data_IF_594360876394
#
_entry.id   IF_594360876394
#
_cell.length_a   1.000
_cell.length_b   1.000
_cell.length_c   1.000
_cell.angle_alpha   90.00
_cell.angle_beta   90.00
_cell.angle_gamma   90.00
#
_symmetry.space_group_name_H-M   'P 1'
#
loop_
_entity.id
_entity.type
_entity.pdbx_description
1 polymer ?
#
# COMPACT_ATOMS: atom_id res chain seq x y z
N UNK A 1 -18.16 38.82 -11.11
CA UNK A 1 -16.79 37.73 -11.44
C UNK A 1 -16.89 37.33 -10.05
N UNK A 2 -17.43 36.01 -9.42
CA UNK A 2 -17.01 35.54 -8.29
C UNK A 2 -15.78 34.74 -7.92
N UNK A 3 -14.51 35.47 -7.69
CA UNK A 3 -13.39 35.07 -7.07
C UNK A 3 -13.71 33.33 -6.26
N UNK A 4 -13.56 32.52 -7.42
CA UNK A 4 -13.41 31.44 -6.95
C UNK A 4 -12.06 31.08 -5.67
N UNK A 5 -12.56 31.04 -4.36
CA UNK A 5 -11.57 30.73 -3.33
C UNK A 5 -11.26 29.12 -3.69
N UNK A 6 -9.86 29.04 -4.47
CA UNK A 6 -9.65 27.91 -4.35
C UNK A 6 -9.33 27.01 -2.90
N UNK A 7 -10.95 26.15 -2.73
CA UNK A 7 -11.28 25.39 -1.40
C UNK A 7 -10.25 24.49 -2.03
N UNK A 8 -9.14 24.56 -1.09
CA UNK A 8 -7.92 23.67 -0.87
C UNK A 8 -7.99 22.43 -0.07
N UNK A 9 -8.98 21.75 -1.14
CA UNK A 9 -9.94 20.28 -0.84
C UNK A 9 -8.58 19.50 -0.11
N UNK A 10 -8.81 18.88 1.38
CA UNK A 10 -8.33 17.90 1.32
C UNK A 10 -8.11 16.21 1.00
N UNK A 11 -7.01 15.98 0.31
CA UNK A 11 -6.99 14.77 -0.42
C UNK A 11 -7.67 13.54 -0.06
N UNK A 12 -8.36 13.29 0.77
CA UNK A 12 -9.39 12.24 1.42
C UNK A 12 -10.75 12.42 0.74
N UNK A 13 -10.97 14.31 -0.07
CA UNK A 13 -12.42 14.34 0.14
C UNK A 13 -12.36 14.27 -1.64
N UNK A 14 -11.40 14.00 -2.36
CA UNK A 14 -11.44 13.24 -3.54
C UNK A 14 -12.54 11.75 -3.59
N UNK A 15 -13.58 11.70 -4.77
CA UNK A 15 -14.14 10.30 -4.40
C UNK A 15 -13.18 9.33 -4.93
N UNK A 16 -12.61 9.53 -5.98
CA UNK A 16 -11.29 8.81 -6.47
C UNK A 16 -10.37 8.10 -4.91
N UNK A 17 -9.65 8.76 -4.60
CA UNK A 17 -9.17 8.51 -3.56
C UNK A 17 -9.86 8.03 -2.14
N UNK A 18 -11.29 7.96 -1.99
CA UNK A 18 -11.95 7.65 -0.59
C UNK A 18 -12.02 5.80 -1.48
N UNK A 19 -12.53 5.89 -2.60
CA UNK A 19 -12.77 4.51 -3.05
C UNK A 19 -11.37 3.76 -3.22
N UNK A 20 -9.82 4.18 -3.82
CA UNK A 20 -8.75 3.27 -3.58
C UNK A 20 -8.27 3.12 -2.37
N UNK A 21 -8.67 4.23 -1.11
CA UNK A 21 -8.44 3.42 0.48
C UNK A 21 -9.41 2.59 0.57
N UNK A 22 -10.76 2.53 0.09
CA UNK A 22 -11.98 1.58 0.48
C UNK A 22 -11.57 0.13 -0.33
N UNK A 23 -10.89 0.02 -1.42
CA UNK A 23 -10.60 -1.29 -2.39
C UNK A 23 -9.12 -1.70 -1.38
N UNK A 24 -8.11 -1.09 -1.12
CA UNK A 24 -6.81 -1.28 0.30
C UNK A 24 -7.51 -2.01 1.26
N UNK A 25 -8.84 -0.89 2.37
CA UNK A 25 -9.12 -1.45 2.99
C UNK A 25 -9.85 -3.12 3.15
N UNK A 26 -10.44 -3.20 2.15
CA UNK A 26 -11.14 -4.59 1.65
C UNK A 26 -10.49 -5.77 1.51
N UNK A 27 -9.02 -5.15 0.34
CA UNK A 27 -7.97 -6.27 0.16
C UNK A 27 -7.21 -6.60 2.11
N UNK A 28 -6.99 -5.82 2.98
CA UNK A 28 -6.01 -5.92 3.98
C UNK A 28 -7.16 -6.94 4.80
N UNK A 29 -8.76 -6.72 4.88
CA UNK A 29 -9.80 -7.74 5.65
C UNK A 29 -9.52 -8.70 5.07
N UNK A 30 -9.63 -8.95 3.93
CA UNK A 30 -9.74 -10.46 3.33
C UNK A 30 -8.54 -11.14 3.84
N UNK A 31 -7.42 -10.52 3.99
CA UNK A 31 -5.77 -11.33 4.37
C UNK A 31 -6.43 -11.83 5.91
N UNK A 32 -6.62 -10.66 6.42
CA UNK A 32 -6.98 -11.17 8.37
C UNK A 32 -8.11 -12.29 8.24
N UNK A 33 -9.45 -11.75 7.73
CA UNK A 33 -10.42 -13.26 8.06
C UNK A 33 -10.03 -14.44 6.89
N UNK A 34 -9.15 -14.29 6.22
CA UNK A 34 -8.18 -15.73 5.78
C UNK A 34 -7.27 -16.18 6.37
N UNK A 35 -6.19 -15.34 7.13
CA UNK A 35 -5.73 -15.78 7.66
C UNK A 35 -6.28 -16.58 9.19
N UNK A 36 -7.15 -15.73 9.78
CA UNK A 36 -7.89 -16.35 10.89
C UNK A 36 -8.43 -17.62 10.36
N UNK A 37 -9.27 -17.41 9.37
CA UNK A 37 -9.83 -18.93 9.46
C UNK A 37 -8.88 -20.35 8.99
N UNK A 38 -7.68 -19.91 8.43
CA UNK A 38 -6.38 -20.76 8.28
C UNK A 38 -5.97 -21.36 9.55
N UNK A 39 -5.80 -20.49 10.77
CA UNK A 39 -5.50 -20.84 11.99
C UNK A 39 -6.65 -21.80 13.17
N UNK A 40 -7.93 -20.83 13.01
CA UNK A 40 -9.09 -22.13 13.01
C UNK A 40 -8.89 -23.28 12.42
N UNK A 41 -9.05 -23.24 11.61
CA UNK A 41 -8.96 -25.03 10.67
C UNK A 41 -7.27 -25.50 11.29
N UNK A 42 -6.39 -24.70 11.26
CA UNK A 42 -5.20 -25.55 11.83
C UNK A 42 -5.62 -26.47 13.39
N UNK A 43 -6.36 -25.28 14.27
CA UNK A 43 -6.41 -25.93 15.63
C UNK A 43 -7.02 -27.16 15.63
N UNK A 44 -8.68 -27.19 14.48
CA UNK A 44 -9.23 -28.01 14.44
C UNK A 44 -8.76 -29.18 13.95
N UNK A 45 -7.84 -28.87 12.54
CA UNK A 45 -7.00 -30.16 12.28
C UNK A 45 -6.78 -30.85 13.42
N UNK A 46 -5.54 -30.09 13.82
CA UNK A 46 -4.89 -30.92 14.94
C UNK A 46 -5.08 -31.31 15.99
N UNK A 47 -6.95 -30.84 16.62
CA UNK A 47 -7.13 -31.85 17.65
C UNK A 47 -7.90 -33.25 17.14
N UNK A 48 -8.46 -32.89 15.73
CA UNK A 48 -8.91 -34.17 15.04
C UNK A 48 -7.56 -35.52 15.23
N UNK A 49 -6.63 -34.74 14.35
CA UNK A 49 -5.26 -35.44 14.17
C UNK A 49 -4.97 -36.41 15.46
N UNK A 50 -4.63 -35.96 16.51
CA UNK A 50 -4.50 -35.54 18.11
C UNK A 50 -5.39 -37.19 18.61
N UNK A 51 -6.68 -36.75 18.45
CA UNK A 51 -7.50 -37.81 18.64
C UNK A 51 -7.81 -39.15 18.04
N UNK A 52 -7.12 -39.20 16.47
CA UNK A 52 -7.08 -40.33 15.65
C UNK A 52 -6.26 -40.92 16.09
N UNK A 53 -4.56 -40.21 16.56
CA UNK A 53 -3.33 -41.03 16.58
C UNK A 53 -4.04 -41.52 18.21
N UNK A 54 -4.55 -40.93 19.29
CA UNK A 54 -4.74 -41.51 20.52
C UNK A 54 -5.50 -43.19 20.28
N UNK A 55 -6.54 -42.96 19.39
CA UNK A 55 -7.56 -44.39 19.23
C UNK A 55 -6.69 -44.97 18.98
N UNK A 56 -6.02 -44.61 17.24
CA UNK A 56 -5.56 -45.95 16.49
C UNK A 56 -3.90 -46.31 17.57
N UNK A 57 -3.68 -45.62 18.00
CA UNK A 57 -2.26 -45.59 18.65
C UNK A 57 -0.99 -45.77 17.36
N UNK A 58 -1.44 -45.06 16.26
CA UNK A 58 -0.31 -44.29 15.46
C UNK A 58 -0.67 -43.02 15.09
N UNK A 59 0.47 -42.56 14.68
CA UNK A 59 0.63 -40.77 14.26
C UNK A 59 -0.35 -41.09 12.79
N UNK A 60 -1.07 -39.86 12.66
CA UNK A 60 -1.60 -39.51 11.28
C UNK A 60 -0.63 -39.16 10.23
N UNK A 61 -0.04 -39.73 9.37
CA UNK A 61 0.71 -38.93 8.63
C UNK A 61 0.34 -37.53 7.72
N UNK A 62 1.31 -36.70 7.49
CA UNK A 62 1.27 -35.57 6.93
C UNK A 62 0.16 -34.73 7.61
N UNK A 63 -0.30 -35.12 8.56
CA UNK A 63 -1.41 -34.19 9.24
C UNK A 63 -1.05 -33.05 9.90
N UNK A 64 0.64 -33.14 11.01
CA UNK A 64 1.06 -32.17 11.40
C UNK A 64 1.53 -31.57 10.62
N UNK A 65 1.79 -31.82 9.24
CA UNK A 65 2.63 -30.58 8.21
C UNK A 65 1.36 -29.79 7.43
N UNK A 66 0.34 -30.16 7.63
CA UNK A 66 -0.40 -29.26 7.58
C UNK A 66 -1.01 -28.38 8.05
N UNK A 67 -1.10 -29.11 9.31
CA UNK A 67 -1.23 -27.74 10.19
C UNK A 67 -0.46 -26.60 10.87
N UNK A 68 0.80 -27.43 10.57
CA UNK A 68 2.15 -25.89 10.82
C UNK A 68 2.00 -25.22 9.57
N UNK A 69 1.71 -26.07 8.29
CA UNK A 69 1.68 -24.90 7.04
C UNK A 69 0.37 -23.97 7.05
N UNK A 70 -1.04 -24.38 8.13
CA UNK A 70 -2.01 -23.69 8.00
C UNK A 70 -1.92 -22.40 8.83
N UNK A 71 -0.74 -23.13 10.18
CA UNK A 71 -0.45 -21.74 11.39
C UNK A 71 0.34 -20.89 10.48
N UNK A 72 1.09 -20.77 10.18
CA UNK A 72 2.35 -20.29 9.50
C UNK A 72 1.89 -19.23 8.65
N UNK A 73 1.49 -20.12 7.76
CA UNK A 73 0.47 -19.27 6.19
C UNK A 73 -0.68 -17.96 6.88
N UNK A 74 -1.32 -18.68 8.10
CA UNK A 74 -2.68 -18.28 8.85
C UNK A 74 -1.76 -16.89 9.40
N UNK A 75 -0.69 -17.31 10.22
CA UNK A 75 -0.42 -16.02 11.22
C UNK A 75 0.45 -15.41 9.85
N UNK A 76 1.26 -15.70 8.83
CA UNK A 76 1.50 -14.41 8.09
C UNK A 76 0.91 -13.52 7.57
N UNK A 77 -0.61 -14.37 6.98
CA UNK A 77 -1.71 -13.41 6.40
C UNK A 77 -2.68 -12.40 7.18
N UNK A 78 -2.52 -12.99 8.71
CA UNK A 78 -2.77 -11.71 10.09
C UNK A 78 -1.91 -10.47 10.02
N UNK A 79 -0.78 -11.10 9.90
CA UNK A 79 0.01 -10.10 10.38
C UNK A 79 0.33 -8.72 9.20
N UNK A 80 0.41 -9.50 7.61
CA UNK A 80 0.18 -8.85 6.61
C UNK A 80 -1.01 -7.83 6.24
N UNK A 81 -2.11 -8.38 6.85
CA UNK A 81 -3.57 -7.66 6.93
C UNK A 81 -4.02 -6.71 8.05
N UNK A 82 -3.30 -6.78 9.05
CA UNK A 82 -2.81 -5.48 9.99
C UNK A 82 -2.11 -4.82 9.95
N UNK A 83 -0.80 -5.25 9.24
CA UNK A 83 0.50 -3.92 8.86
C UNK A 83 -0.13 -2.99 7.26
N UNK A 84 -1.31 -3.99 6.84
CA UNK A 84 -2.29 -3.00 5.65
C UNK A 84 -3.20 -2.13 6.11
N UNK A 85 -3.98 -2.49 7.22
CA UNK A 85 -4.83 -1.60 7.81
C UNK A 85 -3.89 -0.69 8.57
N UNK A 86 -3.19 -0.44 8.97
CA UNK A 86 -2.43 0.20 9.73
C UNK A 86 -1.44 1.50 8.95
N UNK A 87 -1.39 1.08 7.51
CA UNK A 87 -0.58 2.07 6.59
C UNK A 87 -2.22 2.31 6.21
N UNK A 88 -3.13 1.95 5.98
CA UNK A 88 -4.69 2.30 5.22
C UNK A 88 -4.95 3.75 6.30
N UNK A 89 -5.48 3.50 7.39
CA UNK A 89 -5.60 4.21 8.26
C UNK A 89 -4.52 5.22 8.50
N UNK A 90 -3.41 5.11 8.46
CA UNK A 90 -2.22 6.56 8.74
C UNK A 90 -2.28 7.07 7.41
N UNK A 91 -2.66 6.48 6.34
CA UNK A 91 -2.44 7.34 4.92
C UNK A 91 -3.71 8.19 5.10
N UNK A 92 -5.03 7.45 5.33
CA UNK A 92 -6.33 8.46 5.35
C UNK A 92 -6.38 9.45 6.03
N UNK A 93 -5.87 9.66 7.45
CA UNK A 93 -4.99 10.54 8.46
C UNK A 93 -4.40 11.56 7.98
N UNK A 94 -3.39 11.48 6.97
CA UNK A 94 -2.75 11.91 6.33
C UNK A 94 -3.42 12.73 5.42
N UNK A 95 -3.80 12.24 4.51
CA UNK A 95 -4.85 12.72 3.10
C UNK A 95 -5.76 14.05 4.24
N UNK A 96 -6.47 13.40 4.98
CA UNK A 96 -7.55 14.29 5.44
C UNK A 96 -6.52 15.45 5.98
N UNK A 97 -5.68 16.10 5.66
CA UNK A 97 -4.91 17.19 6.25
C UNK A 97 -3.44 17.97 5.66
N UNK A 98 -4.03 17.51 4.11
CA UNK A 98 -3.08 17.50 3.12
C UNK A 98 -3.62 17.42 2.26
N UNK A 99 -3.15 18.95 0.67
CA UNK A 99 -4.13 18.74 -0.20
C UNK A 99 -3.26 17.72 -1.31
N UNK A 100 -4.30 17.52 -2.36
CA UNK A 100 -2.94 16.68 -3.83
C UNK A 100 -2.06 17.98 -4.26
N UNK A 101 -0.86 17.55 -4.29
CA UNK A 101 0.35 18.38 -5.40
C UNK A 101 -0.37 17.91 -6.59
N UNK A 102 -0.52 18.83 -7.53
CA UNK A 102 -0.17 17.87 -9.16
C UNK A 102 1.38 18.21 -9.68
N UNK A 103 1.59 17.66 -10.37
CA UNK A 103 2.83 17.32 -10.86
C UNK A 103 3.43 16.54 -11.76
N UNK A 104 4.36 16.76 -12.59
CA UNK A 104 4.84 15.59 -13.40
C UNK A 104 5.63 14.78 -12.86
N UNK A 105 5.61 13.32 -13.44
CA UNK A 105 6.30 12.56 -12.88
C UNK A 105 7.59 11.98 -14.35
N UNK A 106 8.28 11.91 -13.82
CA UNK A 106 9.66 11.34 -14.19
C UNK A 106 10.46 10.51 -13.76
N UNK A 107 11.22 9.56 -14.80
CA UNK A 107 11.45 8.23 -14.18
C UNK A 107 13.08 8.48 -13.93
N UNK A 108 14.08 8.28 -13.09
CA UNK A 108 15.17 8.35 -12.15
C UNK A 108 15.65 7.91 -12.06
N UNK A 109 15.46 5.89 -11.95
CA UNK A 109 15.78 4.84 -11.74
C UNK A 109 15.03 3.65 -11.84
N UNK A 110 15.58 2.85 -11.77
CA UNK A 110 15.05 1.66 -11.86
C UNK A 110 13.83 1.12 -10.85
N UNK A 111 13.60 1.63 -10.22
CA UNK A 111 12.52 2.34 -8.81
C UNK A 111 12.36 3.82 -8.04
N UNK A 112 13.10 4.85 -8.87
CA UNK A 112 13.08 6.30 -8.07
C UNK A 112 12.61 6.41 -9.20
N UNK A 113 11.06 7.40 -8.91
CA UNK A 113 10.59 8.98 -9.95
C UNK A 113 10.93 9.96 -8.95
N UNK A 114 10.90 10.96 -10.36
CA UNK A 114 11.16 12.38 -9.38
C UNK A 114 9.63 13.00 -10.24
N UNK A 115 9.55 13.62 -9.20
CA UNK A 115 8.22 14.62 -9.11
C UNK A 115 8.54 15.65 -8.96
N UNK A 116 7.88 16.80 -10.03
CA UNK A 116 8.02 18.21 -10.12
C UNK A 116 6.25 18.57 -10.34
N UNK A 117 6.48 19.02 -8.70
CA UNK A 117 5.33 19.95 -8.68
C UNK A 117 5.11 21.22 -10.00
N UNK A 118 3.57 21.35 -10.03
CA UNK A 118 3.13 22.32 -11.00
C UNK A 118 3.72 23.69 -10.26
N UNK A 119 4.16 24.19 -11.23
CA UNK A 119 5.50 25.81 -10.59
C UNK A 119 6.81 25.67 -10.89
N UNK A 120 7.16 24.13 -11.12
CA UNK A 120 8.49 23.88 -10.65
C UNK A 120 9.44 24.44 -11.67
N UNK A 121 10.85 24.97 -11.49
CA UNK A 121 11.24 25.55 -12.21
C UNK A 121 11.19 26.97 -12.37
N UNK A 122 9.59 27.54 -12.78
CA UNK A 122 9.28 28.58 -12.86
C UNK A 122 9.97 30.02 -11.70
N UNK A 123 9.83 29.33 -10.45
CA UNK A 123 10.36 30.61 -9.78
C UNK A 123 11.66 30.52 -8.89
N UNK A 124 12.57 29.41 -8.98
CA UNK A 124 13.66 29.16 -8.79
C UNK A 124 14.33 27.88 -9.54
N UNK A 125 15.83 28.57 -10.75
CA UNK A 125 16.11 27.57 -11.29
C UNK A 125 17.08 26.79 -10.68
N UNK A 126 17.30 26.88 -9.04
CA UNK A 126 17.77 25.81 -8.17
C UNK A 126 16.97 25.15 -7.96
N UNK A 127 15.77 24.96 -8.06
CA UNK A 127 14.95 24.29 -7.19
C UNK A 127 14.85 22.46 -7.87
N UNK A 128 14.59 21.50 -6.82
CA UNK A 128 15.21 20.27 -7.43
C UNK A 128 13.87 19.22 -7.01
N UNK A 129 13.91 18.11 -7.95
CA UNK A 129 12.73 17.77 -8.20
C UNK A 129 12.79 16.67 -6.79
N UNK A 130 11.43 16.22 -6.38
CA UNK A 130 10.92 15.33 -5.80
C UNK A 130 10.95 13.88 -5.62
N UNK A 131 12.68 13.52 -5.48
CA UNK A 131 13.01 11.96 -5.80
C UNK A 131 12.11 11.10 -4.85
N UNK A 132 11.31 10.38 -5.28
CA UNK A 132 10.61 9.46 -4.70
C UNK A 132 10.97 7.76 -4.75
N UNK A 133 10.77 7.02 -4.12
CA UNK A 133 11.41 5.57 -4.70
C UNK A 133 10.34 4.64 -3.89
N UNK A 134 10.18 4.07 -4.81
CA UNK A 134 8.76 3.34 -4.49
C UNK A 134 8.75 2.30 -3.25
N UNK A 135 7.44 2.35 -2.35
CA UNK A 135 7.44 1.32 -1.79
C UNK A 135 7.02 0.21 -2.07
N UNK A 136 6.14 -0.20 -3.54
CA UNK A 136 5.84 -1.47 -3.45
C UNK A 136 7.03 -2.27 -4.06
N UNK A 137 7.02 -3.87 -3.76
CA UNK A 137 7.93 -4.54 -4.25
C UNK A 137 7.53 -5.19 -5.67
N UNK A 138 6.29 -4.96 -5.72
CA UNK A 138 5.65 -5.73 -6.96
C UNK A 138 7.05 -5.32 -8.31
N UNK A 139 7.30 -6.02 -9.07
CA UNK A 139 7.72 -5.56 -10.32
C UNK A 139 6.72 -5.03 -11.50
N UNK A 140 5.09 -5.76 -11.64
CA UNK A 140 3.90 -4.61 -12.41
C UNK A 140 3.67 -3.60 -11.80
N UNK A 141 3.55 -3.25 -10.53
CA UNK A 141 3.55 -1.92 -9.46
C UNK A 141 4.18 -1.05 -10.37
N UNK A 142 5.61 -1.57 -10.26
CA UNK A 142 6.66 -0.74 -10.16
C UNK A 142 6.75 -0.28 -12.19
N UNK A 143 6.00 -0.72 -12.83
CA UNK A 143 6.06 -0.65 -14.33
C UNK A 143 4.64 -0.24 -15.11
N UNK A 144 3.94 0.13 -14.18
CA UNK A 144 2.57 0.84 -14.18
C UNK A 144 2.82 2.61 -13.77
N UNK A 145 4.06 2.42 -12.36
CA UNK A 145 4.06 3.77 -12.10
C UNK A 145 5.48 4.23 -13.23
N UNK A 146 5.93 3.43 -13.96
CA UNK A 146 7.41 4.05 -14.86
C UNK A 146 5.70 4.21 -15.79
N UNK A 147 5.12 3.57 -16.56
CA UNK A 147 4.21 3.73 -17.78
C UNK A 147 4.04 5.50 -17.72
N UNK A 148 3.60 5.92 -16.33
CA UNK A 148 3.20 7.55 -16.15
C UNK A 148 4.64 8.42 -16.27
N UNK A 149 5.76 8.17 -17.01
CA UNK A 149 6.52 8.80 -17.55
C UNK A 149 5.63 9.84 -18.68
N UNK A 150 6.45 11.09 -18.30
CA UNK A 150 6.04 12.46 -18.32
C UNK A 150 4.51 12.87 -18.17
N UNK A 151 3.77 11.55 -17.63
CA UNK A 151 2.17 11.82 -17.28
C UNK A 151 2.15 13.13 -16.38
N UNK A 152 0.82 13.60 -15.94
CA UNK A 152 0.42 14.21 -14.69
C UNK A 152 0.50 13.31 -13.70
N UNK A 153 0.20 13.65 -12.27
CA UNK A 153 0.35 12.89 -11.08
C UNK A 153 -0.10 13.76 -10.20
N UNK A 154 -1.17 13.44 -8.91
CA UNK A 154 -1.17 13.71 -7.80
C UNK A 154 0.13 12.81 -6.78
N UNK A 155 0.43 13.75 -6.39
CA UNK A 155 1.37 13.07 -4.91
C UNK A 155 1.03 14.23 -3.72
N UNK A 156 1.03 13.50 -2.56
CA UNK A 156 1.25 14.10 -1.25
C UNK A 156 1.97 13.83 -0.15
N UNK A 157 2.22 14.43 0.82
CA UNK A 157 3.44 14.19 1.82
C UNK A 157 2.57 13.88 3.01
N UNK A 158 2.98 12.16 3.10
CA UNK A 158 2.04 11.75 4.21
C UNK A 158 2.57 11.56 5.58
N UNK A 159 3.70 12.07 5.67
CA UNK A 159 4.57 12.15 7.20
C UNK A 159 6.00 11.69 6.93
N UNK A 160 6.81 11.57 7.49
CA UNK A 160 8.48 11.13 8.06
C UNK A 160 8.86 10.66 6.69
N UNK A 161 8.47 11.58 5.68
CA UNK A 161 9.68 11.08 3.92
C UNK A 161 8.70 10.28 3.14
N UNK A 162 7.53 9.73 3.65
CA UNK A 162 6.50 9.21 3.09
C UNK A 162 5.66 9.96 2.47
N UNK A 163 5.03 9.52 1.05
CA UNK A 163 4.34 10.13 0.18
C UNK A 163 3.53 9.18 -0.50
N UNK A 164 2.52 9.57 -1.39
CA UNK A 164 0.97 8.31 -2.04
C UNK A 164 1.46 9.27 -2.81
N UNK A 165 0.98 8.54 -4.18
CA UNK A 165 0.80 9.18 -5.67
C UNK A 165 -0.78 8.22 -5.93
N UNK A 166 -1.13 9.57 -7.15
CA UNK A 166 -2.27 9.21 -8.01
C UNK A 166 -2.10 9.39 -9.02
N UNK A 167 -2.56 8.57 -9.80
CA UNK A 167 -2.90 9.43 -11.56
C UNK A 167 -4.20 8.83 -12.12
N UNK A 168 -4.85 9.50 -12.88
CA UNK A 168 -5.71 9.34 -14.21
C UNK A 168 -5.68 8.01 -14.75
N UNK A 169 -7.12 7.12 -14.75
CA UNK A 169 -6.36 5.70 -15.34
C UNK A 169 -5.69 4.96 -14.04
N UNK A 170 -5.20 5.13 -12.84
CA UNK A 170 -4.71 4.55 -12.00
C UNK A 170 -5.62 3.53 -10.89
N UNK A 171 -5.78 2.47 -10.91
CA UNK A 171 -6.97 1.99 -9.95
C UNK A 171 -6.47 1.65 -8.65
N UNK A 172 -5.43 2.61 -8.17
CA UNK A 172 -5.11 2.14 -7.05
C UNK A 172 -3.71 3.56 -6.59
N UNK A 173 -3.94 3.82 -5.13
CA UNK A 173 -2.81 4.50 -4.35
C UNK A 173 -1.75 3.96 -4.86
N UNK A 174 -0.44 4.81 -4.92
CA UNK A 174 0.78 4.22 -4.63
C UNK A 174 1.33 4.64 -3.65
N UNK A 175 1.94 3.98 -2.37
CA UNK A 175 2.69 3.95 -1.59
C UNK A 175 4.70 4.59 -2.20
N UNK A 176 5.29 5.87 -1.78
CA UNK A 176 6.50 6.31 -1.86
C UNK A 176 6.93 6.57 -0.93
N UNK A 177 8.70 6.67 -0.75
CA UNK A 177 9.57 7.59 0.24
C UNK A 177 10.40 7.80 -0.29
N UNK A 178 10.79 9.53 0.67
CA UNK A 178 11.75 10.49 0.01
C UNK A 178 13.19 9.50 -0.49
N UNK A 179 13.46 9.57 -1.68
CA UNK A 179 15.06 8.94 -1.39
C UNK A 179 16.11 9.76 -1.14
N UNK A 180 16.98 9.47 -0.34
CA UNK A 180 18.12 9.84 0.01
C UNK A 180 18.55 10.47 -0.46
N UNK A 181 19.48 11.44 -1.00
CA UNK A 181 20.26 11.48 -2.07
C UNK A 181 21.81 10.85 -1.80
N UNK A 182 22.55 9.94 -2.73
CA UNK A 182 23.59 9.62 -1.92
C UNK A 182 24.35 10.58 -2.16
N UNK A 183 25.37 10.40 -0.86
CA UNK A 183 26.29 11.54 -0.65
C UNK A 183 27.62 10.85 -1.80
#
# INVERSE_FOLDING_TARGET
MPCDDDVVQPAADDPHTRTALEGYRAGALRWLVGGAIAVVLAVLLGAVAVSLADDRGRPVPLAGLVVVALTVGGACAVAAGLGALARATRWRRALSAVPWQRGLLRIAGPAIVAFEPEGYDEWDPDDEPVRLRLVSTSVWRTRQVQALDGGEVRAAPVGGGQWVLTAEGLPTLFGARTARRPR
#
